data_IF_743619534448
#
_entry.id   IF_743619534448
#
_cell.length_a   1.000
_cell.length_b   1.000
_cell.length_c   1.000
_cell.angle_alpha   90.00
_cell.angle_beta   90.00
_cell.angle_gamma   90.00
#
_symmetry.space_group_name_H-M   'P 1'
#
loop_
_entity.id
_entity.type
_entity.pdbx_description
1 polymer ?
#
# COMPACT_ATOMS: atom_id res chain seq x y z
N UNK A 1 2.08 -2.91 21.84
CA UNK A 1 1.79 -3.95 20.83
C UNK A 1 2.34 -3.76 19.54
N UNK A 2 3.30 -4.60 18.70
CA UNK A 2 4.18 -4.16 17.64
C UNK A 2 2.98 -4.03 16.94
N UNK A 3 3.42 -2.93 15.62
CA UNK A 3 3.48 -2.45 13.91
C UNK A 3 3.37 -4.48 13.59
N UNK A 4 1.81 -4.53 12.88
CA UNK A 4 1.60 -5.94 12.51
C UNK A 4 1.98 -5.23 10.93
N UNK A 5 3.23 -6.18 9.88
CA UNK A 5 3.53 -5.80 8.80
C UNK A 5 3.27 -7.38 8.16
N UNK A 6 3.75 -6.86 6.29
CA UNK A 6 3.18 -7.94 5.79
C UNK A 6 4.94 -8.31 5.52
N UNK A 7 5.19 -9.76 4.96
CA UNK A 7 6.32 -10.55 4.50
C UNK A 7 7.51 -8.92 4.02
N UNK A 8 8.59 -9.53 4.30
CA UNK A 8 9.59 -8.51 3.15
C UNK A 8 9.46 -8.82 1.72
N UNK A 9 9.97 -7.87 0.89
CA UNK A 9 10.11 -8.23 -0.33
C UNK A 9 11.12 -8.02 -0.98
N UNK A 10 11.77 -8.40 -1.81
CA UNK A 10 13.47 -8.70 -2.22
C UNK A 10 13.46 -7.85 -3.20
N UNK A 11 14.47 -7.30 -3.33
CA UNK A 11 14.79 -6.36 -4.75
C UNK A 11 16.18 -6.70 -4.93
N UNK A 12 16.97 -6.03 -6.33
CA UNK A 12 18.22 -5.86 -6.93
C UNK A 12 18.14 -4.70 -7.23
N UNK A 13 17.67 -3.42 -6.85
CA UNK A 13 18.00 -2.25 -6.85
C UNK A 13 19.01 -1.67 -6.52
N UNK A 14 20.19 -1.25 -6.90
CA UNK A 14 21.76 -0.47 -6.68
C UNK A 14 22.08 -1.86 -7.56
N UNK A 15 21.93 -2.90 -7.86
CA UNK A 15 23.26 -3.93 -8.09
C UNK A 15 24.03 -5.04 -6.91
N UNK A 16 22.75 -5.09 -5.80
CA UNK A 16 23.04 -5.45 -4.90
C UNK A 16 21.80 -6.60 -4.69
N UNK A 17 21.76 -7.95 -4.15
CA UNK A 17 20.30 -8.34 -3.53
C UNK A 17 20.00 -7.93 -2.17
N UNK A 18 19.00 -7.16 -2.14
CA UNK A 18 18.07 -6.69 -0.76
C UNK A 18 16.91 -6.79 -0.10
N UNK A 19 16.18 -6.12 0.40
CA UNK A 19 14.96 -6.92 0.98
C UNK A 19 14.60 -4.92 1.62
N UNK A 20 13.05 -4.99 0.96
CA UNK A 20 12.20 -4.10 1.94
C UNK A 20 11.64 -4.94 2.93
N UNK A 21 11.96 -4.42 4.05
CA UNK A 21 11.21 -4.74 5.29
C UNK A 21 11.10 -3.49 6.18
N UNK A 22 9.79 -4.09 7.16
CA UNK A 22 10.18 -3.02 8.48
C UNK A 22 10.65 -3.12 9.98
N UNK A 23 11.69 -2.52 10.16
CA UNK A 23 12.46 -2.40 11.26
C UNK A 23 12.17 -1.20 12.52
N UNK A 24 11.31 -1.54 13.32
CA UNK A 24 10.65 -0.96 14.37
C UNK A 24 9.70 -0.49 13.58
N UNK A 25 10.02 0.84 13.52
CA UNK A 25 8.47 1.73 13.07
C UNK A 25 9.08 2.19 11.43
N UNK A 26 9.57 2.03 10.80
CA UNK A 26 10.26 2.58 9.73
C UNK A 26 10.40 1.29 8.27
N UNK A 27 9.83 2.03 7.50
CA UNK A 27 9.98 1.05 6.11
C UNK A 27 11.51 0.93 5.63
N UNK A 28 12.24 0.22 5.28
CA UNK A 28 13.51 0.36 5.55
C UNK A 28 13.79 -0.81 3.80
N UNK A 29 14.92 -0.11 2.96
CA UNK A 29 15.66 -1.38 2.22
C UNK A 29 16.73 -1.31 2.70
N UNK A 30 17.37 -2.62 2.72
CA UNK A 30 18.36 -3.31 3.31
C UNK A 30 19.27 -4.33 2.83
N UNK A 31 20.79 -3.93 2.63
CA UNK A 31 21.10 -5.09 1.82
C UNK A 31 21.19 -6.52 2.64
N UNK A 32 21.07 -7.77 1.98
CA UNK A 32 20.97 -8.92 2.47
C UNK A 32 22.22 -9.40 3.37
N UNK A 33 22.98 -8.50 3.64
CA UNK A 33 24.46 -8.82 4.38
C UNK A 33 24.27 -7.78 5.25
N UNK A 34 23.18 -6.99 5.34
CA UNK A 34 22.73 -5.58 6.52
C UNK A 34 23.60 -4.81 6.81
N UNK A 35 24.66 -4.68 6.22
CA UNK A 35 25.69 -3.91 5.96
C UNK A 35 25.16 -2.20 5.33
N UNK A 36 24.17 -2.24 4.32
CA UNK A 36 23.59 -0.71 3.28
C UNK A 36 22.09 -0.84 4.80
N UNK A 37 21.47 -0.01 4.12
CA UNK A 37 20.39 0.71 5.35
C UNK A 37 20.06 2.20 4.83
N UNK A 38 18.59 1.81 3.58
CA UNK A 38 18.55 3.37 3.89
C UNK A 38 16.42 3.37 3.84
N UNK A 39 16.45 4.39 5.01
CA UNK A 39 15.05 4.33 5.41
C UNK A 39 14.00 5.06 4.05
N UNK A 40 12.66 4.61 3.79
CA UNK A 40 11.74 4.64 2.69
C UNK A 40 10.90 5.63 3.34
N UNK A 41 10.47 4.91 4.43
CA UNK A 41 9.48 5.83 5.16
C UNK A 41 9.82 5.44 6.62
N UNK A 42 9.57 6.76 7.26
CA UNK A 42 9.40 6.82 9.16
C UNK A 42 7.77 6.80 9.32
N UNK A 43 7.87 6.24 10.85
CA UNK A 43 6.59 6.16 11.59
C UNK A 43 5.68 5.45 10.96
N UNK A 44 6.14 4.46 10.13
CA UNK A 44 4.66 3.61 10.43
C UNK A 44 3.92 3.38 11.65
N UNK A 45 2.40 3.73 11.32
CA UNK A 45 1.59 3.37 12.14
C UNK A 45 0.55 2.19 11.75
N UNK A 46 -0.32 1.34 12.61
CA UNK A 46 -0.77 0.20 12.58
C UNK A 46 -0.68 -0.96 11.79
N UNK A 47 -1.26 -1.31 11.12
CA UNK A 47 -0.75 -3.01 10.04
C UNK A 47 -0.21 -1.49 8.76
N UNK A 48 0.58 -2.43 8.27
CA UNK A 48 1.22 -1.81 6.62
C UNK A 48 1.63 -3.00 5.80
N UNK A 49 1.24 -2.47 4.29
CA UNK A 49 1.43 -3.53 3.38
C UNK A 49 1.63 -2.88 2.26
N UNK A 50 3.22 -3.24 2.08
CA UNK A 50 3.49 -2.61 1.27
C UNK A 50 3.68 -3.75 -0.22
N UNK A 51 4.05 -3.44 -1.95
CA UNK A 51 4.77 -4.28 -2.58
C UNK A 51 5.69 -3.21 -3.30
N UNK A 52 6.55 -3.87 -4.07
CA UNK A 52 8.05 -3.55 -4.70
C UNK A 52 7.20 -3.72 -6.40
N UNK A 53 7.33 -2.72 -7.51
CA UNK A 53 6.79 -2.66 -8.93
C UNK A 53 7.62 -3.75 -9.34
N UNK A 54 7.40 -4.25 -10.48
CA UNK A 54 8.05 -5.42 -11.21
C UNK A 54 9.50 -4.79 -12.11
N UNK A 55 9.30 -3.61 -11.80
CA UNK A 55 10.74 -2.80 -12.59
C UNK A 55 11.46 -1.92 -11.50
N UNK A 56 10.93 -2.41 -10.46
CA UNK A 56 11.56 -2.09 -9.44
C UNK A 56 11.78 -0.86 -8.99
N UNK A 57 11.22 0.30 -9.51
CA UNK A 57 11.15 1.94 -9.83
C UNK A 57 10.24 2.12 -8.77
N UNK A 58 9.67 1.31 -8.27
CA UNK A 58 8.42 2.14 -6.82
C UNK A 58 7.94 1.18 -6.17
N UNK A 59 7.64 1.58 -5.23
CA UNK A 59 7.05 1.35 -4.01
C UNK A 59 5.43 1.19 -3.15
N UNK A 60 4.66 0.28 -4.10
CA UNK A 60 3.37 1.32 -2.95
C UNK A 60 3.23 0.49 -1.41
N UNK A 61 2.67 1.49 -0.73
CA UNK A 61 2.77 1.18 0.15
C UNK A 61 1.74 1.72 1.01
N UNK A 62 0.75 0.92 1.52
CA UNK A 62 -0.56 0.90 2.16
C UNK A 62 -0.49 1.03 3.87
N UNK A 63 -1.25 1.60 5.10
CA UNK A 63 -0.94 2.04 6.02
C UNK A 63 -2.25 2.41 6.80
N UNK A 64 -2.50 1.73 7.91
CA UNK A 64 -3.55 2.06 8.89
C UNK A 64 -3.81 3.58 9.67
N UNK A 65 -4.20 4.30 9.53
CA UNK A 65 -4.54 5.29 10.29
C UNK A 65 -5.42 4.83 11.79
N UNK A 66 -4.61 4.97 13.01
CA UNK A 66 -5.15 4.32 14.16
C UNK A 66 -6.17 5.36 14.60
N UNK A 67 -6.71 6.45 14.15
CA UNK A 67 -6.90 7.45 14.32
C UNK A 67 -8.94 6.88 13.65
N UNK A 68 -8.82 6.69 12.59
CA UNK A 68 -9.68 6.90 12.01
C UNK A 68 -10.24 5.16 11.46
N UNK A 69 -9.13 4.27 11.57
CA UNK A 69 -9.28 2.60 11.03
C UNK A 69 -9.26 2.25 9.67
N UNK A 70 -9.13 3.70 9.11
CA UNK A 70 -8.78 3.30 7.60
C UNK A 70 -7.66 3.03 7.14
N UNK A 71 -7.33 2.68 5.84
CA UNK A 71 -6.03 2.43 5.20
C UNK A 71 -5.65 4.07 3.89
N UNK A 72 -5.22 4.50 4.34
CA UNK A 72 -4.27 5.32 3.04
C UNK A 72 -3.40 4.49 2.11
N UNK A 73 -2.97 4.77 0.58
CA UNK A 73 -2.19 4.17 0.15
C UNK A 73 -1.14 5.17 -0.59
N UNK A 74 -0.26 5.28 -0.87
CA UNK A 74 1.23 6.04 -1.02
C UNK A 74 2.11 5.22 -2.20
N UNK A 75 2.27 6.12 -3.40
CA UNK A 75 3.58 5.66 -3.92
C UNK A 75 4.69 6.12 -3.40
N UNK A 76 5.88 5.29 -3.28
CA UNK A 76 7.17 6.07 -3.44
C UNK A 76 8.06 5.73 -4.13
N UNK A 77 8.19 6.94 -4.97
CA UNK A 77 8.93 6.94 -6.39
C UNK A 77 10.66 8.33 -5.79
N UNK A 78 11.76 7.85 -6.70
CA UNK A 78 12.80 8.11 -7.01
C UNK A 78 13.76 7.52 -7.42
N UNK A 79 14.55 8.41 -7.81
CA UNK A 79 16.13 7.45 -8.51
C UNK A 79 16.69 6.99 -7.24
N UNK A 80 17.02 5.57 -7.52
CA UNK A 80 17.68 5.20 -6.42
C UNK A 80 16.73 5.11 -5.22
N UNK A 81 15.57 5.26 -5.44
CA UNK A 81 14.57 5.19 -4.11
C UNK A 81 14.47 4.05 -3.34
N UNK A 82 15.04 3.00 -3.74
CA UNK A 82 15.20 1.41 -3.06
C UNK A 82 16.48 0.88 -2.76
N UNK A 83 17.70 1.61 -3.31
CA UNK A 83 19.33 1.19 -3.29
C UNK A 83 19.24 1.35 -1.32
N UNK A 84 19.72 0.52 -1.54
CA UNK A 84 20.21 0.72 0.16
C UNK A 84 21.56 1.38 0.76
N UNK A 85 21.98 1.91 -0.25
CA UNK A 85 23.42 2.52 -0.21
C UNK A 85 22.78 4.10 -0.55
N UNK A 86 21.55 3.91 -0.88
CA UNK A 86 21.10 5.69 -1.96
C UNK A 86 20.60 6.33 -0.45
N UNK A 87 22.00 6.57 0.63
CA UNK A 87 21.67 7.06 1.87
C UNK A 87 21.61 8.56 1.31
N UNK A 88 20.26 9.20 0.80
CA UNK A 88 20.23 10.39 1.37
C UNK A 88 19.55 10.85 -0.51
N UNK A 89 19.20 9.53 -0.87
CA UNK A 89 18.39 9.47 -2.41
C UNK A 89 16.88 10.04 -1.52
N UNK A 90 16.25 11.16 -2.36
CA UNK A 90 15.11 11.28 -1.85
C UNK A 90 13.94 10.49 -2.61
N UNK A 91 13.45 9.86 -1.86
CA UNK A 91 12.20 9.18 -1.66
C UNK A 91 10.96 10.25 -1.70
N UNK A 92 10.57 10.42 -2.85
CA UNK A 92 8.92 11.09 -2.88
C UNK A 92 7.45 10.27 -2.70
N UNK A 93 7.30 10.09 -1.72
CA UNK A 93 6.02 9.90 -1.24
C UNK A 93 4.96 10.96 -1.43
N UNK A 94 4.17 10.14 -2.84
CA UNK A 94 2.61 10.45 -3.90
C UNK A 94 1.70 9.52 -2.87
N UNK A 95 0.62 10.54 -2.18
CA UNK A 95 -0.45 10.01 -1.34
C UNK A 95 -1.50 9.51 -3.19
N UNK A 96 -1.96 8.28 -2.82
CA UNK A 96 -2.91 8.29 -4.04
C UNK A 96 -4.22 8.42 -3.46
N UNK A 97 -4.84 9.85 -3.81
CA UNK A 97 -5.73 9.90 -3.26
C UNK A 97 -7.24 9.60 -4.25
N UNK A 98 -7.71 8.84 -2.98
CA UNK A 98 -9.18 8.34 -3.38
C UNK A 98 -9.70 8.63 -1.40
N UNK A 99 -11.06 9.94 -1.92
CA UNK A 99 -11.96 9.95 -0.96
C UNK A 99 -12.68 8.68 -0.42
N UNK A 100 -11.90 7.34 -0.71
CA UNK A 100 -12.31 6.13 -0.60
C UNK A 100 -11.53 5.20 0.32
N UNK A 101 -11.89 4.63 1.01
CA UNK A 101 -10.65 3.24 1.55
C UNK A 101 -10.23 2.15 0.46
N UNK A 102 -8.88 1.88 0.79
CA UNK A 102 -8.45 0.97 -0.12
C UNK A 102 -8.64 -0.30 0.60
N UNK A 103 -8.55 -1.23 0.03
CA UNK A 103 -8.76 -2.34 1.15
C UNK A 103 -7.98 -3.86 0.23
N UNK A 104 -7.10 -3.37 -1.00
CA UNK A 104 -6.38 -3.73 -1.59
C UNK A 104 -5.71 -3.37 -2.56
N UNK A 105 -4.31 -3.62 -3.30
CA UNK A 105 -3.88 -2.76 -4.42
C UNK A 105 -3.01 -4.30 -5.35
N UNK A 106 -2.66 -3.85 -6.33
CA UNK A 106 -1.01 -4.83 -7.26
C UNK A 106 -0.92 -3.87 -8.34
N UNK A 107 0.45 -4.14 -8.30
CA UNK A 107 1.22 -3.63 -9.40
C UNK A 107 0.75 -3.94 -11.19
N UNK A 108 0.53 -3.33 -11.78
CA UNK A 108 0.36 -4.21 -13.27
C UNK A 108 1.71 -4.26 -13.48
N UNK A 109 1.65 -5.76 -14.52
CA UNK A 109 2.66 -6.01 -14.84
C UNK A 109 3.98 -5.52 -15.80
N UNK A 110 3.54 -4.45 -16.35
CA UNK A 110 4.72 -3.05 -16.67
C UNK A 110 4.98 -2.13 -16.26
N UNK A 111 4.66 -2.14 -14.90
CA UNK A 111 4.56 -1.53 -13.60
C UNK A 111 4.34 -0.14 -13.82
N UNK A 112 3.66 0.11 -14.82
CA UNK A 112 2.91 1.89 -15.11
C UNK A 112 1.70 2.38 -14.15
N UNK A 113 0.81 1.20 -13.29
CA UNK A 113 -0.31 1.12 -12.99
C UNK A 113 -0.88 0.40 -11.85
N UNK A 114 -1.53 0.99 -10.68
CA UNK A 114 -1.93 0.27 -10.00
C UNK A 114 -3.67 -0.32 -9.87
N UNK A 115 -3.93 -1.16 -9.61
CA UNK A 115 -4.99 -1.56 -9.58
C UNK A 115 -5.15 -1.66 -8.30
N UNK A 116 -6.37 -1.20 -7.61
CA UNK A 116 -6.80 -0.78 -6.12
C UNK A 116 -8.32 -1.54 -6.27
N UNK A 117 -8.24 -2.03 -5.11
CA UNK A 117 -9.94 -2.55 -4.55
C UNK A 117 -10.43 -1.37 -3.39
N UNK A 118 -11.31 -0.46 -4.38
CA UNK A 118 -11.90 0.54 -2.98
C UNK A 118 -13.26 0.47 -2.65
N UNK A 119 -13.56 0.86 -1.28
CA UNK A 119 -14.77 1.19 -0.93
C UNK A 119 -15.77 1.77 -2.02
N UNK A 120 -16.74 1.70 -2.42
CA UNK A 120 -18.01 2.66 -3.29
C UNK A 120 -18.33 4.21 -2.52
N UNK A 121 -18.29 3.75 -1.22
CA UNK A 121 -18.29 5.00 -0.05
C UNK A 121 -17.42 5.68 0.26
N UNK A 122 -17.64 7.02 0.50
CA UNK A 122 -16.07 7.82 1.02
C UNK A 122 -15.72 7.26 2.26
N UNK A 123 -14.53 7.77 3.21
CA UNK A 123 -14.26 7.74 4.23
C UNK A 123 -14.77 8.62 5.28
N UNK A 124 -15.61 9.98 4.92
CA UNK A 124 -16.30 10.45 5.54
C UNK A 124 -17.61 9.77 5.51
N UNK A 125 -18.69 9.07 4.42
CA UNK A 125 -19.72 8.25 4.64
C UNK A 125 -19.51 7.28 5.23
N UNK A 126 -18.31 6.83 5.38
CA UNK A 126 -18.17 5.31 6.23
C UNK A 126 -17.88 6.02 7.75
N UNK A 127 -17.51 6.73 7.87
CA UNK A 127 -16.71 7.36 9.67
C UNK A 127 -18.48 7.93 10.11
N UNK A 128 -18.96 8.29 9.36
CA UNK A 128 -20.65 8.85 9.94
C UNK A 128 -21.33 7.76 10.01
N UNK A 129 -21.32 6.66 9.07
CA UNK A 129 -22.21 5.19 9.59
C UNK A 129 -21.65 4.47 10.66
N UNK A 130 -20.52 4.63 10.60
CA UNK A 130 -19.84 3.69 11.98
C UNK A 130 -20.50 4.55 13.26
N UNK A 131 -20.01 5.89 13.39
CA UNK A 131 -20.52 6.58 14.55
C UNK A 131 -22.16 6.40 14.71
N UNK A 132 -22.75 6.42 13.57
CA UNK A 132 -24.58 6.70 13.68
C UNK A 132 -24.85 4.97 14.20
N UNK A 133 -23.94 4.10 14.72
CA UNK A 133 -24.12 2.59 14.29
C UNK A 133 -25.21 2.27 13.76
N UNK A 134 -24.61 2.16 12.09
CA UNK A 134 -25.80 1.55 10.94
C UNK A 134 -25.38 0.52 11.28
N UNK A 135 -25.98 -0.60 11.85
CA UNK A 135 -25.74 -2.06 11.29
C UNK A 135 -26.45 -2.18 10.38
N UNK A 136 -25.89 -2.81 9.68
CA UNK A 136 -26.20 -3.47 8.01
C UNK A 136 -25.76 -2.66 6.80
N UNK A 137 -24.97 -1.81 7.03
CA UNK A 137 -24.80 -1.25 5.48
C UNK A 137 -23.99 -2.03 4.49
N UNK A 138 -24.54 -2.73 3.47
CA UNK A 138 -23.96 -3.94 2.59
C UNK A 138 -22.52 -2.99 2.15
N UNK A 139 -20.98 -3.52 2.34
CA UNK A 139 -19.97 -2.94 2.12
C UNK A 139 -20.13 -2.87 0.01
N UNK A 140 -20.23 -1.96 -0.40
CA UNK A 140 -20.31 -1.92 -1.96
C UNK A 140 -18.59 -1.29 -1.93
N UNK A 141 -18.15 -2.09 -3.60
CA UNK A 141 -17.05 -1.98 -3.69
C UNK A 141 -16.61 -1.95 -5.70
N UNK A 142 -15.67 -1.06 -5.35
CA UNK A 142 -15.20 -0.91 -6.78
C UNK A 142 -13.85 -0.78 -7.09
N UNK A 143 -13.51 -0.78 -8.50
CA UNK A 143 -12.47 -1.22 -8.78
C UNK A 143 -11.70 0.32 -9.42
N UNK A 144 -10.37 0.48 -8.67
CA UNK A 144 -9.56 2.38 -9.02
C UNK A 144 -8.47 1.45 -9.89
N UNK A 145 -7.86 1.95 -10.82
CA UNK A 145 -6.76 2.19 -11.85
C UNK A 145 -6.09 3.23 -11.71
N UNK A 146 -5.18 3.31 -10.92
CA UNK A 146 -3.87 4.47 -10.13
C UNK A 146 -2.92 4.36 -11.43
N UNK A 147 -2.94 5.32 -12.54
CA UNK A 147 -1.56 5.30 -13.49
C UNK A 147 -0.50 6.10 -12.95
N UNK A 148 0.66 5.52 -12.65
CA UNK A 148 1.97 6.09 -11.83
C UNK A 148 2.64 6.97 -12.74
N UNK A 149 2.15 7.10 -13.78
CA UNK A 149 3.00 8.22 -15.04
C UNK A 149 2.37 9.96 -14.61
N UNK A 150 1.11 9.56 -14.72
CA UNK A 150 0.13 10.66 -14.98
C UNK A 150 -0.29 11.28 -13.09
N UNK A 151 -0.23 10.71 -12.09
CA UNK A 151 -1.14 10.02 -11.22
C UNK A 151 -2.18 10.61 -11.06
N UNK A 152 -2.94 10.10 -12.08
CA UNK A 152 -4.66 10.18 -12.26
C UNK A 152 -5.27 8.59 -11.54
N UNK A 153 -6.21 8.63 -10.97
CA UNK A 153 -7.60 7.26 -11.07
C UNK A 153 -8.31 7.45 -11.82
N UNK A 154 -8.52 6.60 -12.45
CA UNK A 154 -9.76 6.07 -12.50
C UNK A 154 -10.52 4.90 -12.01
N UNK A 155 -11.93 5.17 -11.93
CA UNK A 155 -12.99 3.97 -10.98
C UNK A 155 -13.68 3.12 -11.92
N UNK A 156 -13.45 2.19 -12.61
CA UNK A 156 -13.80 0.41 -13.05
C UNK A 156 -14.71 -0.02 -12.19
N UNK A 157 -15.81 -0.27 -13.05
CA UNK A 157 -16.64 -1.84 -12.15
C UNK A 157 -17.48 -1.37 -10.88
N UNK A 158 -18.48 -1.80 -10.28
CA UNK A 158 -19.09 -1.41 -9.08
C UNK A 158 -19.49 -2.71 -8.87
N UNK A 159 -19.50 -3.27 -7.79
CA UNK A 159 -20.28 -4.33 -7.03
C UNK A 159 -20.05 -4.61 -5.76
N UNK A 160 -21.13 -5.97 -5.55
CA UNK A 160 -21.10 -6.14 -4.21
C UNK A 160 -20.62 -6.89 -3.43
N UNK A 161 -19.33 -7.28 -2.95
CA UNK A 161 -18.95 -8.52 -2.67
C UNK A 161 -19.61 -9.43 -1.45
N UNK A 162 -19.21 -10.55 -1.62
CA UNK A 162 -20.32 -11.39 -0.38
C UNK A 162 -19.25 -11.22 0.50
N UNK A 163 -20.25 -11.87 1.78
CA UNK A 163 -19.13 -11.68 3.04
C UNK A 163 -17.68 -12.90 3.07
N UNK A 164 -18.19 -14.10 2.65
CA UNK A 164 -17.07 -14.57 2.61
C UNK A 164 -16.14 -14.45 1.53
N UNK A 165 -16.19 -13.74 0.79
CA UNK A 165 -14.62 -12.76 0.21
C UNK A 165 -13.71 -12.22 0.84
N UNK A 166 -14.57 -11.13 1.67
CA UNK A 166 -14.26 -10.45 2.67
C UNK A 166 -13.30 -10.53 3.56
N UNK A 167 -14.11 -12.02 4.36
CA UNK A 167 -13.81 -13.04 5.58
C UNK A 167 -12.20 -14.03 4.90
N UNK A 168 -12.75 -14.33 3.99
CA UNK A 168 -11.47 -15.18 3.82
C UNK A 168 -10.27 -14.88 2.52
N UNK A 169 -11.05 -14.19 1.70
CA UNK A 169 -9.64 -13.86 0.61
C UNK A 169 -9.16 -12.79 0.96
N UNK A 170 -10.02 -11.15 1.42
CA UNK A 170 -9.43 -10.15 1.52
C UNK A 170 -8.24 -9.83 2.57
N UNK A 171 -8.39 -10.82 3.52
CA UNK A 171 -6.91 -10.58 4.76
C UNK A 171 -5.42 -11.48 4.17
N UNK A 172 -6.37 -12.50 3.16
CA UNK A 172 -4.89 -12.98 2.34
C UNK A 172 -4.95 -12.35 1.02
N UNK A 173 -5.11 -11.54 0.57
CA UNK A 173 -5.57 -11.16 -0.79
C UNK A 173 -4.05 -10.24 -1.75
N UNK A 174 -3.09 -10.01 -0.62
CA UNK A 174 -1.32 -9.81 -1.03
C UNK A 174 -0.58 -11.07 -0.93
N UNK A 175 -1.33 -12.00 -0.57
CA UNK A 175 -0.12 -13.26 -0.67
C UNK A 175 -0.53 -13.90 -2.11
N UNK A 176 -1.11 -13.21 -3.00
CA UNK A 176 -0.95 -13.67 -4.71
C UNK A 176 -1.07 -12.44 -5.27
N UNK A 177 -0.29 -11.35 -4.83
CA UNK A 177 0.21 -10.29 -5.47
C UNK A 177 1.91 -10.33 -6.16
#
# INVERSE_FOLDING_TARGET
KGSSFMAPQTHTVGGEDAVVVVDGKDLVSVSVDGKNKHTLVQNLQGFSSFAISPDEQRTAVMQQDLATNFFSLSILEGKDALNPRGAGASVQQIEVDADRVTLAFFFSPDSKKLLCLTTQNSKKELTLARNALKVGMGLRCQWMVYDCETHTSRFCGKFTPKNFFLKVYLPFFDQYS
#
